data_IF_164687653323
#
_entry.id   IF_164687653323
#
_cell.length_a   1.000
_cell.length_b   1.000
_cell.length_c   1.000
_cell.angle_alpha   90.00
_cell.angle_beta   90.00
_cell.angle_gamma   90.00
#
_symmetry.space_group_name_H-M   'P 1'
#
loop_
_entity.id
_entity.type
_entity.pdbx_description
1 polymer ?
#
# COMPACT_ATOMS: atom_id res chain seq x y z
N UNK A 1 -0.59 -15.91 11.67
CA UNK A 1 -0.55 -15.05 11.34
C UNK A 1 -0.17 -14.68 10.31
N UNK A 2 -0.87 -14.67 8.85
CA UNK A 2 0.32 -14.38 8.16
C UNK A 2 -0.01 -13.20 7.55
N UNK A 3 1.50 -12.16 7.70
CA UNK A 3 1.40 -10.86 7.42
C UNK A 3 2.95 -10.75 6.13
N UNK A 4 2.57 -9.48 5.71
CA UNK A 4 3.63 -9.27 4.31
C UNK A 4 3.67 -8.17 4.12
N UNK A 5 4.44 -7.35 3.77
CA UNK A 5 4.39 -5.56 3.20
C UNK A 5 4.62 -6.20 1.80
N UNK A 6 4.64 -5.68 0.63
CA UNK A 6 4.73 -5.14 -0.89
C UNK A 6 5.35 -3.75 -0.80
N UNK A 7 6.54 -3.53 -1.38
CA UNK A 7 7.19 -2.23 -1.70
C UNK A 7 7.23 -2.42 -3.25
N UNK A 8 6.55 -0.84 -4.10
CA UNK A 8 6.34 -0.96 -5.45
C UNK A 8 6.33 0.49 -5.79
N UNK A 9 5.53 0.61 -7.12
CA UNK A 9 4.85 1.72 -7.63
C UNK A 9 3.25 0.87 -7.72
N UNK A 10 2.30 1.72 -6.80
CA UNK A 10 1.04 1.40 -6.60
C UNK A 10 0.32 2.24 -7.08
N UNK A 11 -0.99 1.92 -7.69
CA UNK A 11 -2.01 2.14 -8.44
C UNK A 11 -3.44 1.96 -7.99
N UNK A 12 -4.25 2.94 -6.77
CA UNK A 12 -5.77 2.39 -6.65
C UNK A 12 -6.83 3.44 -6.76
N UNK A 13 -7.42 3.04 -6.93
CA UNK A 13 -9.09 3.83 -6.91
C UNK A 13 -9.73 4.23 -5.18
N UNK A 14 -10.12 5.20 -4.96
CA UNK A 14 -10.71 5.39 -3.85
C UNK A 14 -11.72 5.23 -3.52
N UNK A 15 -12.58 6.06 -4.86
CA UNK A 15 -14.09 6.21 -5.30
C UNK A 15 -14.04 5.82 -7.11
N UNK A 16 -15.91 6.02 -7.14
CA UNK A 16 -15.70 5.91 -8.55
C UNK A 16 -15.77 7.13 -9.32
N UNK A 17 -14.76 7.02 -10.35
CA UNK A 17 -14.64 7.95 -11.43
C UNK A 17 -15.33 8.67 -11.58
N UNK A 18 -16.94 8.15 -12.06
CA UNK A 18 -17.83 9.06 -12.68
C UNK A 18 -18.18 9.84 -11.58
N UNK A 19 -17.94 9.60 -10.55
CA UNK A 19 -18.39 10.61 -8.85
C UNK A 19 -17.38 11.38 -8.96
N UNK A 20 -15.58 10.86 -8.98
CA UNK A 20 -14.66 12.48 -8.04
C UNK A 20 -13.94 12.46 -9.35
N UNK A 21 -14.13 11.67 -10.58
CA UNK A 21 -13.39 12.63 -11.76
C UNK A 21 -11.92 11.83 -11.60
N UNK A 22 -11.10 13.00 -11.44
CA UNK A 22 -9.60 12.74 -11.05
C UNK A 22 -8.59 12.75 -9.10
N UNK A 23 -9.83 12.80 -8.72
CA UNK A 23 -9.45 12.97 -7.64
C UNK A 23 -10.06 11.32 -6.86
N UNK A 24 -10.43 10.63 -8.19
CA UNK A 24 -11.26 9.09 -7.64
C UNK A 24 -9.83 8.12 -7.42
N UNK A 25 -8.96 8.48 -7.99
CA UNK A 25 -7.48 7.44 -7.88
C UNK A 25 -6.46 8.28 -6.90
N UNK A 26 -5.54 7.14 -6.54
CA UNK A 26 -3.88 7.38 -5.88
C UNK A 26 -2.72 6.58 -6.17
N UNK A 27 -1.85 7.75 -6.80
CA UNK A 27 -0.39 6.74 -6.97
C UNK A 27 0.61 6.89 -6.01
N UNK A 28 1.19 6.04 -5.96
CA UNK A 28 2.40 5.97 -5.06
C UNK A 28 3.35 5.54 -5.59
N UNK A 29 4.76 6.47 -5.99
CA UNK A 29 5.44 6.27 -6.73
C UNK A 29 6.63 4.98 -6.13
N UNK A 30 6.70 5.50 -4.51
CA UNK A 30 7.80 4.56 -3.90
C UNK A 30 6.33 3.92 -2.45
N UNK A 31 5.27 2.83 -3.20
CA UNK A 31 4.34 2.87 -2.19
C UNK A 31 4.72 1.84 -1.08
N UNK A 32 3.98 1.70 -0.41
CA UNK A 32 3.97 0.00 0.64
C UNK A 32 2.23 -0.48 1.15
N UNK A 33 2.32 -1.42 0.44
CA UNK A 33 1.31 -2.49 0.66
C UNK A 33 1.43 -3.19 2.09
N UNK A 34 0.77 -3.10 3.19
CA UNK A 34 0.61 -4.34 4.20
C UNK A 34 -0.68 -4.89 4.63
N UNK A 35 -0.03 -6.39 4.09
CA UNK A 35 -1.61 -7.25 5.05
C UNK A 35 -1.34 -7.90 5.91
N UNK A 36 -2.14 -8.31 6.49
CA UNK A 36 -2.86 -9.12 8.01
C UNK A 36 -3.61 -10.48 7.39
N UNK A 37 -3.62 -10.95 7.28
CA UNK A 37 -4.21 -12.24 7.68
C UNK A 37 -5.20 -12.28 6.03
N UNK A 38 -5.05 -12.11 5.03
CA UNK A 38 -5.90 -11.67 3.74
C UNK A 38 -6.14 -10.40 3.62
N UNK A 39 -6.19 -9.70 4.51
CA UNK A 39 -6.87 -8.31 4.59
C UNK A 39 -5.92 -7.16 4.23
N UNK A 40 -5.89 -6.14 3.62
CA UNK A 40 -5.17 -4.69 3.59
C UNK A 40 -5.20 -4.15 4.85
N UNK A 41 -4.18 -4.02 5.96
CA UNK A 41 -3.81 -3.21 6.84
C UNK A 41 -3.65 -1.94 6.60
N UNK A 42 -2.81 -1.41 6.00
CA UNK A 42 -2.94 0.18 5.57
C UNK A 42 -1.91 0.08 4.05
N UNK A 43 -1.83 1.24 3.36
CA UNK A 43 -1.25 1.72 2.40
C UNK A 43 -0.78 2.86 2.00
N UNK A 44 0.29 2.88 1.55
CA UNK A 44 0.41 4.74 1.62
C UNK A 44 2.33 4.77 1.09
N UNK A 45 3.11 5.76 1.59
CA UNK A 45 4.49 6.08 1.04
C UNK A 45 4.87 5.33 1.69
N UNK A 46 6.22 4.65 1.44
CA UNK A 46 7.33 4.07 2.06
C UNK A 46 7.78 4.59 2.68
N UNK A 47 8.26 5.72 2.91
CA UNK A 47 8.68 6.60 3.81
C UNK A 47 7.81 7.09 5.18
N UNK A 48 7.15 6.75 5.04
CA UNK A 48 5.53 7.15 5.62
C UNK A 48 5.30 5.63 7.38
N UNK A 49 5.66 4.52 6.16
CA UNK A 49 4.99 3.53 6.88
C UNK A 49 6.09 2.43 7.00
N UNK A 50 7.30 2.81 6.94
CA UNK A 50 8.61 2.05 7.06
C UNK A 50 8.80 1.90 8.46
N UNK A 51 8.76 2.97 8.97
CA UNK A 51 9.15 2.69 10.58
C UNK A 51 7.82 2.70 11.70
N UNK A 52 6.94 1.22 10.73
CA UNK A 52 5.58 1.32 11.62
C UNK A 52 5.26 -0.11 10.88
N UNK A 53 6.11 -0.68 10.39
CA UNK A 53 6.01 -2.34 9.84
C UNK A 53 7.06 -3.06 11.15
N UNK A 54 6.61 -3.78 11.74
CA UNK A 54 7.61 -4.98 12.21
C UNK A 54 8.58 -5.06 11.59
N UNK A 55 10.28 -5.62 12.05
CA UNK A 55 11.20 -5.45 11.38
C UNK A 55 11.15 -7.30 11.01
N UNK A 56 10.59 -8.23 11.84
CA UNK A 56 10.07 -9.55 11.43
C UNK A 56 9.08 -9.97 10.12
N UNK A 57 8.34 -8.71 9.31
CA UNK A 57 7.36 -8.64 8.74
C UNK A 57 8.14 -9.05 7.27
N UNK A 58 7.93 -9.86 6.50
CA UNK A 58 8.52 -10.09 4.95
C UNK A 58 8.38 -8.81 4.23
N UNK A 59 9.11 -8.44 4.04
CA UNK A 59 8.84 -7.17 2.95
C UNK A 59 9.63 -7.70 1.48
N UNK A 60 8.65 -7.83 0.36
CA UNK A 60 8.45 -7.98 -0.91
C UNK A 60 8.55 -6.84 -1.46
N UNK A 61 9.88 -6.72 -2.72
CA UNK A 61 10.10 -5.60 -3.09
C UNK A 61 9.93 -5.76 -4.95
N UNK A 62 9.07 -5.06 -5.61
CA UNK A 62 8.63 -4.83 -6.61
C UNK A 62 9.10 -4.37 -7.78
N UNK A 63 10.13 -3.33 -8.19
CA UNK A 63 10.50 -2.86 -9.16
C UNK A 63 9.83 -2.46 -10.76
#
# INVERSE_FOLDING_TARGET
MNSVACRGRILYFVESPRKAGRDAWRYLEDGLLWIEDGYVREVGEYSLLAGRIPDSLPLRNYS
#
